data_IF_158946716757
#
_entry.id   IF_158946716757
#
_cell.length_a   1.000
_cell.length_b   1.000
_cell.length_c   1.000
_cell.angle_alpha   90.00
_cell.angle_beta   90.00
_cell.angle_gamma   90.00
#
_symmetry.space_group_name_H-M   'P 1'
#
loop_
_entity.id
_entity.type
_entity.pdbx_description
1 polymer ?
#
# COMPACT_ATOMS: atom_id res chain seq x y z
N UNK A 1 26.01 18.48 10.23
CA UNK A 1 26.93 18.63 10.75
C UNK A 1 27.22 20.02 11.48
N UNK A 2 27.68 20.06 12.86
CA UNK A 2 28.06 21.52 13.59
C UNK A 2 28.98 22.03 13.27
N UNK A 3 28.99 23.71 13.31
CA UNK A 3 30.24 24.91 12.98
C UNK A 3 31.33 24.77 14.31
N UNK A 4 32.61 24.68 13.77
CA UNK A 4 33.71 24.30 14.97
C UNK A 4 33.47 25.46 15.97
N UNK A 5 32.53 26.13 15.92
CA UNK A 5 32.31 27.12 17.09
C UNK A 5 30.93 26.46 17.91
N UNK A 6 30.07 25.93 17.37
CA UNK A 6 29.06 25.32 17.80
C UNK A 6 29.26 24.13 18.81
N UNK A 7 30.31 23.43 18.27
CA UNK A 7 30.82 21.87 18.54
C UNK A 7 31.37 21.73 19.45
N UNK A 8 32.06 23.35 19.54
CA UNK A 8 33.27 23.36 20.65
C UNK A 8 32.45 23.70 22.14
N UNK A 9 31.18 24.28 21.93
CA UNK A 9 30.40 24.62 23.07
C UNK A 9 29.28 23.93 23.44
N UNK A 10 29.17 22.65 22.32
CA UNK A 10 28.33 21.52 22.38
C UNK A 10 28.50 20.32 23.69
N UNK A 11 27.53 20.01 24.35
CA UNK A 11 27.96 18.05 25.36
C UNK A 11 28.38 18.05 24.20
N UNK A 12 29.95 17.12 24.30
CA UNK A 12 29.80 16.10 23.01
C UNK A 12 28.98 15.01 23.85
N UNK A 13 28.16 14.89 24.70
CA UNK A 13 27.65 13.94 25.38
C UNK A 13 26.08 13.55 23.91
N UNK A 14 26.28 12.89 23.41
CA UNK A 14 24.94 11.88 22.52
C UNK A 14 24.79 10.53 23.16
N UNK A 15 23.16 10.39 23.37
CA UNK A 15 22.56 9.34 23.31
C UNK A 15 21.73 8.51 22.29
N UNK A 16 22.35 7.49 21.84
CA UNK A 16 21.70 7.02 20.26
C UNK A 16 20.40 6.50 21.34
N UNK A 17 19.08 6.83 20.77
CA UNK A 17 18.45 5.25 21.34
C UNK A 17 18.06 4.31 20.32
N UNK A 18 18.33 3.02 21.20
CA UNK A 18 18.51 1.61 19.94
C UNK A 18 16.73 1.34 19.99
N UNK A 19 16.72 0.60 18.68
CA UNK A 19 15.73 0.24 18.22
C UNK A 19 14.97 -1.24 18.87
N UNK A 20 14.25 -2.00 19.32
CA UNK A 20 13.90 -3.09 20.16
C UNK A 20 14.63 -4.11 19.15
N UNK A 21 14.91 -5.41 20.25
CA UNK A 21 16.72 -6.11 19.23
C UNK A 21 15.77 -7.52 19.54
N UNK A 22 14.62 -7.55 20.16
CA UNK A 22 14.11 -8.96 20.08
C UNK A 22 12.77 -8.35 19.62
N UNK A 23 11.76 -9.68 19.36
CA UNK A 23 10.34 -9.75 18.58
C UNK A 23 9.40 -9.50 20.55
N UNK A 24 10.10 -9.75 21.48
CA UNK A 24 9.07 -9.98 23.11
C UNK A 24 9.69 -8.19 23.64
N UNK A 25 10.77 -8.08 23.23
CA UNK A 25 10.29 -6.26 23.75
C UNK A 25 9.66 -5.48 22.54
N UNK A 26 9.56 -5.55 21.24
CA UNK A 26 8.81 -5.18 20.71
C UNK A 26 7.71 -4.87 21.04
N UNK A 27 6.88 -6.54 21.35
CA UNK A 27 5.71 -6.76 21.50
C UNK A 27 5.08 -6.14 22.89
N UNK A 28 6.51 -6.17 24.14
CA UNK A 28 5.81 -5.63 25.19
C UNK A 28 5.32 -4.03 25.09
N UNK A 29 6.49 -3.50 24.44
CA UNK A 29 6.01 -1.77 24.21
C UNK A 29 4.84 -1.54 23.84
N UNK A 30 4.34 -2.51 22.60
CA UNK A 30 3.47 -2.31 22.06
C UNK A 30 1.72 -2.31 23.08
N UNK A 31 2.11 -3.80 23.70
CA UNK A 31 0.97 -3.87 24.68
C UNK A 31 0.94 -3.02 25.69
N UNK A 32 2.20 -2.54 26.22
CA UNK A 32 2.51 -0.93 27.18
C UNK A 32 1.78 0.27 26.77
N UNK A 33 1.78 0.33 25.60
CA UNK A 33 1.28 1.27 24.88
C UNK A 33 -0.30 1.19 24.72
N UNK A 34 -1.11 0.37 24.80
CA UNK A 34 -2.32 -0.25 24.24
C UNK A 34 -2.70 -0.19 26.38
N UNK A 35 -2.23 -0.82 27.02
CA UNK A 35 -2.67 -1.64 28.44
C UNK A 35 -2.53 0.18 29.30
N UNK A 36 -3.49 -0.59 30.62
CA UNK A 36 -3.45 1.03 31.68
C UNK A 36 -3.19 0.09 32.80
N UNK A 37 -1.73 1.28 33.40
CA UNK A 37 -1.19 0.43 34.48
C UNK A 37 -1.92 1.34 35.69
N UNK A 38 -1.86 0.60 37.09
CA UNK A 38 -3.03 1.26 38.11
C UNK A 38 -2.18 2.59 38.35
N UNK A 39 -0.83 2.55 38.26
CA UNK A 39 0.06 4.18 38.18
C UNK A 39 -0.71 5.32 37.41
N UNK A 40 -0.79 4.73 35.87
CA UNK A 40 -1.54 5.60 35.60
C UNK A 40 -2.93 6.13 35.34
N UNK A 41 -4.04 4.89 35.91
CA UNK A 41 -5.21 5.26 36.58
C UNK A 41 -5.29 6.36 37.49
N UNK A 42 -4.16 6.22 38.91
CA UNK A 42 -4.32 7.49 39.52
C UNK A 42 -4.21 9.01 38.78
N UNK A 43 -2.68 8.82 38.04
CA UNK A 43 -2.60 9.86 37.45
C UNK A 43 -4.16 10.38 36.69
N UNK A 44 -4.59 9.91 36.04
CA UNK A 44 -5.82 10.08 35.25
C UNK A 44 -7.04 10.64 36.22
N UNK A 45 -7.06 10.03 37.48
CA UNK A 45 -8.15 10.24 38.69
C UNK A 45 -7.93 11.44 39.01
N UNK A 46 -6.68 12.32 39.59
CA UNK A 46 -6.34 13.66 39.52
C UNK A 46 -6.95 14.41 38.59
N UNK A 47 -6.27 13.72 36.97
CA UNK A 47 -6.31 14.64 35.88
C UNK A 47 -7.94 15.02 35.66
N UNK A 48 -8.94 13.81 35.62
CA UNK A 48 -10.31 14.25 35.69
C UNK A 48 -10.81 14.72 37.26
N UNK A 49 -10.85 15.12 37.85
CA UNK A 49 -11.41 15.81 39.15
C UNK A 49 -12.86 15.63 39.60
N UNK A 50 -13.64 15.78 38.23
CA UNK A 50 -15.04 15.87 38.18
C UNK A 50 -15.51 14.26 37.94
N UNK A 51 -15.04 13.21 37.65
CA UNK A 51 -15.09 12.08 37.47
C UNK A 51 -14.04 11.21 38.00
N UNK A 52 -13.95 11.32 39.17
CA UNK A 52 -12.76 10.35 39.99
C UNK A 52 -13.58 9.08 40.94
N UNK A 53 -15.03 10.19 41.02
CA UNK A 53 -15.67 8.52 41.89
C UNK A 53 -16.30 7.54 40.92
N UNK A 54 -15.82 7.78 39.58
CA UNK A 54 -16.18 6.59 38.45
C UNK A 54 -14.71 5.75 38.29
N UNK A 55 -13.24 6.37 38.10
CA UNK A 55 -12.44 5.32 38.22
C UNK A 55 -12.09 4.41 39.63
N UNK A 56 -12.82 5.40 40.73
CA UNK A 56 -12.09 4.52 41.68
C UNK A 56 -13.26 3.64 42.44
N UNK A 57 -14.53 3.31 41.10
CA UNK A 57 -15.74 2.24 41.44
C UNK A 57 -15.23 1.28 40.84
N UNK A 58 -15.88 0.29 41.45
CA UNK A 58 -16.09 -1.43 40.80
C UNK A 58 -16.19 -1.62 39.26
N UNK A 59 -17.05 -1.00 39.13
CA UNK A 59 -17.39 -1.13 37.77
C UNK A 59 -16.13 -0.79 36.29
N UNK A 60 -15.59 0.77 37.30
CA UNK A 60 -14.11 0.88 36.17
C UNK A 60 -13.10 -0.62 36.86
N UNK A 61 -12.87 -1.01 37.42
CA UNK A 61 -12.24 -2.44 37.94
C UNK A 61 -12.23 -2.98 36.93
N UNK A 62 -13.84 -4.02 36.76
CA UNK A 62 -14.58 -4.75 35.96
C UNK A 62 -14.14 -4.38 34.64
N UNK A 63 -14.02 -3.13 34.64
CA UNK A 63 -14.03 -2.51 32.51
C UNK A 63 -12.48 -2.84 32.56
N UNK A 64 -11.26 -2.65 33.78
CA UNK A 64 -10.23 -2.90 33.23
C UNK A 64 -9.56 -3.74 33.50
N UNK A 65 -9.95 -4.91 33.93
CA UNK A 65 -10.06 -6.42 34.02
C UNK A 65 -10.27 -6.52 32.62
N UNK A 66 -11.92 -6.63 31.69
CA UNK A 66 -11.92 -6.63 30.99
C UNK A 66 -11.22 -6.53 29.60
N UNK A 67 -10.77 -5.00 30.06
CA UNK A 67 -9.52 -4.90 29.17
C UNK A 67 -8.54 -5.39 28.57
N UNK A 68 -8.01 -5.56 30.12
CA UNK A 68 -6.62 -6.72 30.10
C UNK A 68 -6.89 -8.25 29.27
N UNK A 69 -8.03 -8.62 29.44
CA UNK A 69 -8.77 -10.14 29.14
C UNK A 69 -8.76 -9.98 27.54
N UNK A 70 -9.15 -8.80 27.23
CA UNK A 70 -9.33 -8.73 25.70
C UNK A 70 -7.85 -8.15 24.99
N UNK A 71 -7.03 -7.30 25.50
CA UNK A 71 -5.64 -7.39 24.87
C UNK A 71 -4.86 -8.91 25.29
N UNK A 72 -5.32 -9.79 26.20
CA UNK A 72 -4.58 -11.04 26.33
C UNK A 72 -5.10 -11.92 25.35
N UNK A 73 -6.51 -12.06 25.17
CA UNK A 73 -6.77 -12.70 23.52
C UNK A 73 -6.41 -12.08 22.38
N UNK A 74 -6.37 -10.34 22.32
CA UNK A 74 -6.10 -10.13 20.63
C UNK A 74 -4.24 -10.71 20.64
N UNK A 75 -3.37 -10.56 22.19
CA UNK A 75 -2.21 -10.71 21.53
C UNK A 75 -1.75 -12.30 21.41
N UNK A 76 -3.11 -13.13 21.73
CA UNK A 76 -3.10 -14.62 21.63
C UNK A 76 -3.00 -14.99 20.14
N UNK A 77 -3.84 -14.05 19.51
CA UNK A 77 -4.55 -14.02 18.13
C UNK A 77 -3.37 -14.80 17.01
N UNK A 78 -3.74 -15.52 15.91
CA UNK A 78 -2.46 -15.66 15.17
C UNK A 78 -2.41 -14.43 14.32
N UNK A 79 -3.29 -14.22 13.88
CA UNK A 79 -3.53 -13.00 13.00
C UNK A 79 -2.84 -11.46 13.43
N UNK A 80 -3.22 -11.54 14.34
CA UNK A 80 -2.36 -10.29 15.27
C UNK A 80 -1.18 -10.45 15.46
N UNK A 81 -0.79 -11.70 15.59
CA UNK A 81 0.89 -11.72 16.01
C UNK A 81 1.45 -11.73 14.66
N UNK A 82 0.93 -11.91 13.45
CA UNK A 82 1.50 -11.98 12.09
C UNK A 82 1.57 -10.52 12.16
N UNK A 83 0.75 -9.90 12.70
CA UNK A 83 0.34 -8.20 11.97
C UNK A 83 2.17 -7.78 12.42
N UNK A 84 2.09 -8.03 14.15
CA UNK A 84 3.28 -7.67 14.98
C UNK A 84 4.23 -8.23 14.52
N UNK A 85 4.89 -9.11 13.74
CA UNK A 85 5.84 -9.80 13.53
C UNK A 85 6.27 -9.37 12.03
N UNK A 86 5.37 -8.80 11.16
CA UNK A 86 5.78 -7.98 9.89
C UNK A 86 6.63 -6.56 10.28
N UNK A 87 5.56 -6.10 10.87
CA UNK A 87 6.42 -4.93 11.61
C UNK A 87 7.54 -4.89 11.83
N UNK A 88 7.50 -5.93 12.85
CA UNK A 88 9.10 -6.55 13.73
C UNK A 88 10.26 -6.56 12.48
N UNK A 89 9.82 -7.71 11.77
CA UNK A 89 10.62 -7.82 10.82
C UNK A 89 11.15 -6.58 9.29
N UNK A 90 10.18 -5.56 9.35
CA UNK A 90 10.22 -4.62 8.09
C UNK A 90 10.82 -3.56 9.14
N UNK A 91 9.71 -3.02 10.19
CA UNK A 91 10.48 -1.71 10.28
C UNK A 91 11.04 -1.10 11.97
N UNK A 92 10.77 -2.40 12.52
CA UNK A 92 11.48 -2.48 14.20
C UNK A 92 10.71 -0.94 14.74
N UNK A 93 9.22 -0.17 14.33
CA UNK A 93 9.04 0.66 14.56
C UNK A 93 7.44 0.82 15.14
N UNK A 94 7.85 0.83 16.56
CA UNK A 94 6.48 1.45 17.59
C UNK A 94 5.44 2.06 16.67
N UNK A 95 6.13 3.07 16.20
CA UNK A 95 4.80 4.29 15.79
C UNK A 95 4.24 3.87 15.05
N UNK A 96 4.58 2.58 13.47
CA UNK A 96 4.06 1.83 12.46
C UNK A 96 2.51 1.15 13.67
N UNK A 97 2.63 0.21 14.45
CA UNK A 97 1.89 -0.06 15.26
C UNK A 97 0.84 0.73 15.92
N UNK A 98 1.50 1.86 16.39
CA UNK A 98 0.15 2.97 17.13
C UNK A 98 -0.95 3.55 16.07
N UNK A 99 0.19 3.48 14.49
CA UNK A 99 -0.59 4.07 13.77
C UNK A 99 -1.85 3.30 12.94
N UNK A 100 -1.19 1.73 12.85
CA UNK A 100 -2.46 0.82 12.29
C UNK A 100 -3.43 0.66 13.63
N UNK A 101 -3.20 0.73 14.86
CA UNK A 101 -4.56 0.67 16.17
C UNK A 101 -5.04 2.42 16.15
N UNK A 102 -4.95 2.75 15.31
CA UNK A 102 -5.41 4.16 15.17
C UNK A 102 -6.67 4.35 15.00
N UNK A 103 -7.37 3.59 13.78
CA UNK A 103 -8.56 3.56 13.39
C UNK A 103 -9.20 2.65 14.81
N UNK A 104 -8.67 1.49 14.46
CA UNK A 104 -9.33 0.61 15.85
C UNK A 104 -10.03 1.14 16.97
N UNK A 105 -8.96 1.60 17.55
CA UNK A 105 -9.57 2.43 18.82
C UNK A 105 -10.19 3.42 18.74
N UNK A 106 -10.34 4.16 17.79
CA UNK A 106 -11.27 5.65 16.81
C UNK A 106 -12.21 5.25 17.00
N UNK A 107 -12.56 4.10 16.47
CA UNK A 107 -14.07 2.94 16.45
C UNK A 107 -14.73 2.86 17.89
N UNK A 108 -13.85 2.17 18.49
CA UNK A 108 -14.03 2.27 19.97
C UNK A 108 -14.99 3.12 20.14
N UNK A 109 -14.20 4.20 20.31
CA UNK A 109 -14.48 5.56 21.35
C UNK A 109 -15.91 6.48 20.26
N UNK A 110 -15.97 5.84 19.01
CA UNK A 110 -17.18 6.57 17.93
C UNK A 110 -18.18 5.75 19.02
N UNK A 111 -17.79 4.60 18.85
CA UNK A 111 -19.03 3.32 19.01
C UNK A 111 -19.95 4.23 20.52
N UNK A 112 -19.04 4.85 21.23
CA UNK A 112 -19.51 5.11 22.92
C UNK A 112 -20.52 6.56 22.76
N UNK A 113 -20.33 6.85 21.75
CA UNK A 113 -21.41 8.35 21.73
C UNK A 113 -22.31 7.89 20.28
N UNK A 114 -22.35 6.82 19.97
CA UNK A 114 -23.10 6.37 18.86
C UNK A 114 -24.87 6.73 19.72
N UNK A 115 -25.58 7.56 19.45
CA UNK A 115 -26.85 7.55 20.19
C UNK A 115 -27.96 6.16 19.32
N UNK A 116 -27.87 5.48 18.89
CA UNK A 116 -28.39 4.80 18.12
C UNK A 116 -29.12 2.92 19.16
N UNK A 117 -27.85 3.26 20.16
CA UNK A 117 -28.25 2.00 21.34
C UNK A 117 -27.71 0.89 20.33
N UNK A 118 -27.02 0.71 19.12
CA UNK A 118 -25.62 0.17 18.77
C UNK A 118 -25.06 -0.34 19.70
N UNK A 119 -24.44 -1.75 20.03
CA UNK A 119 -23.49 -2.36 20.79
C UNK A 119 -22.40 -1.77 20.88
N UNK A 120 -21.80 -1.83 21.74
CA UNK A 120 -19.84 -1.26 21.65
C UNK A 120 -19.54 -2.05 21.27
N UNK A 121 -18.67 -1.40 20.05
CA UNK A 121 -17.91 -2.01 18.41
C UNK A 121 -16.41 -2.49 19.15
N UNK A 122 -16.60 -3.51 19.98
CA UNK A 122 -14.80 -4.14 20.35
C UNK A 122 -13.90 -4.54 18.95
N UNK A 123 -12.52 -4.21 18.99
CA UNK A 123 -12.34 -4.47 17.29
C UNK A 123 -11.70 -5.94 16.99
N UNK A 124 -11.94 -6.44 16.57
CA UNK A 124 -11.77 -7.77 16.41
C UNK A 124 -9.91 -7.62 15.73
N UNK A 125 -9.38 -8.95 15.93
CA UNK A 125 -7.83 -8.68 14.91
C UNK A 125 -7.40 -8.44 13.99
N UNK A 126 -8.65 -8.48 12.94
CA UNK A 126 -8.66 -8.34 11.29
C UNK A 126 -8.78 -7.22 11.28
N UNK A 127 -9.82 -5.97 11.60
CA UNK A 127 -9.67 -4.15 12.20
C UNK A 127 -8.14 -3.38 11.82
N UNK A 128 -7.20 -4.16 12.71
CA UNK A 128 -5.55 -3.81 12.71
C UNK A 128 -5.13 -3.91 11.78
N UNK A 129 -5.33 -5.66 10.92
CA UNK A 129 -4.35 -5.48 9.60
C UNK A 129 -5.25 -4.75 8.43
N UNK A 130 -6.59 -4.73 8.42
CA UNK A 130 -7.26 -4.53 7.18
C UNK A 130 -7.66 -3.04 6.94
N UNK A 131 -7.68 -2.31 8.57
CA UNK A 131 -8.18 -0.88 8.13
C UNK A 131 -6.26 -0.53 8.77
N UNK A 132 -5.18 0.05 7.63
CA UNK A 132 -4.05 0.50 7.99
C UNK A 132 -4.16 1.85 7.55
N UNK A 133 -3.67 3.08 7.88
CA UNK A 133 -3.31 4.16 7.16
C UNK A 133 -1.73 4.11 6.88
N UNK A 134 -1.16 3.32 6.73
CA UNK A 134 0.20 2.84 5.96
C UNK A 134 -0.36 2.63 4.72
N UNK A 135 0.24 3.75 3.97
CA UNK A 135 0.23 3.33 2.37
C UNK A 135 1.15 2.22 2.18
N UNK A 136 0.45 0.82 1.68
CA UNK A 136 1.09 -1.04 1.27
C UNK A 136 2.84 -0.02 0.33
N UNK A 137 3.38 -1.00 0.65
CA UNK A 137 4.87 -0.81 -0.73
C UNK A 137 4.38 -2.39 -1.19
N UNK A 138 4.66 -2.50 -2.11
CA UNK A 138 4.28 -0.74 -2.99
C UNK A 138 3.53 -0.08 -3.26
N UNK A 139 3.02 1.24 -3.42
CA UNK A 139 1.70 1.75 -3.41
C UNK A 139 0.80 1.32 -4.09
N UNK A 140 -0.52 0.99 -3.87
CA UNK A 140 -1.66 0.59 -4.51
C UNK A 140 -1.59 0.99 -5.60
N UNK A 141 -2.03 0.82 -7.02
CA UNK A 141 -2.11 1.62 -8.07
C UNK A 141 -3.28 2.90 -7.93
N UNK A 142 -3.05 4.15 -8.39
CA UNK A 142 -4.17 4.72 -8.16
C UNK A 142 -5.55 5.01 -9.14
N UNK A 143 -5.78 3.59 -9.93
CA UNK A 143 -7.10 3.32 -10.50
C UNK A 143 -7.27 2.00 -9.65
N UNK A 144 -8.74 1.72 -10.29
CA UNK A 144 -9.13 0.36 -10.04
C UNK A 144 -8.40 -0.79 -10.84
N UNK A 145 -7.94 -1.78 -10.07
CA UNK A 145 -7.34 -3.09 -11.09
C UNK A 145 -8.86 -3.76 -11.34
N UNK A 146 -10.02 -3.48 -10.49
CA UNK A 146 -11.01 -4.38 -11.09
C UNK A 146 -11.42 -4.66 -12.49
N UNK A 147 -10.96 -5.33 -13.67
CA UNK A 147 -11.57 -5.58 -14.81
C UNK A 147 -12.76 -6.37 -15.00
N UNK A 148 -13.59 -6.54 -13.62
CA UNK A 148 -14.94 -6.86 -14.03
C UNK A 148 -15.77 -6.59 -15.26
N UNK A 149 -16.01 -7.07 -16.35
CA UNK A 149 -17.00 -6.70 -17.43
C UNK A 149 -17.40 -5.67 -17.98
N UNK A 150 -17.03 -5.01 -18.71
CA UNK A 150 -17.92 -3.73 -19.21
C UNK A 150 -17.02 -2.76 -19.42
N UNK A 151 -16.95 -2.22 -20.76
CA UNK A 151 -16.79 -0.39 -21.67
C UNK A 151 -16.52 0.32 -20.62
N UNK A 152 -15.94 0.25 -19.30
CA UNK A 152 -15.26 1.39 -18.47
C UNK A 152 -13.96 2.04 -18.66
N UNK A 153 -13.86 3.18 -19.00
CA UNK A 153 -12.54 3.99 -19.22
C UNK A 153 -11.40 3.64 -18.21
N UNK A 154 -11.70 3.61 -16.74
CA UNK A 154 -10.27 2.41 -15.93
C UNK A 154 -9.89 1.76 -16.15
N UNK A 155 -9.99 0.69 -17.07
CA UNK A 155 -9.46 0.17 -17.86
C UNK A 155 -8.35 -0.22 -19.28
N UNK A 156 -8.32 1.31 -19.96
CA UNK A 156 -7.56 1.52 -20.29
C UNK A 156 -6.18 2.51 -19.61
N UNK A 157 -5.73 2.65 -18.98
CA UNK A 157 -4.60 2.93 -18.10
C UNK A 157 -3.99 1.53 -17.88
N UNK A 158 -4.53 1.34 -17.27
CA UNK A 158 -3.90 -0.38 -17.06
C UNK A 158 -3.70 -1.30 -18.08
N UNK A 159 -4.25 -1.18 -19.03
CA UNK A 159 -4.37 -1.65 -20.26
C UNK A 159 -2.88 -1.20 -21.22
N UNK A 160 -2.65 0.16 -21.76
CA UNK A 160 -1.71 0.52 -21.78
C UNK A 160 -0.21 0.48 -20.89
N UNK A 161 -0.82 0.43 -19.44
CA UNK A 161 1.06 0.39 -18.55
C UNK A 161 1.16 -1.25 -18.80
N UNK A 162 0.23 -2.21 -19.08
CA UNK A 162 0.84 -3.78 -19.14
C UNK A 162 1.63 -3.93 -20.82
N UNK A 163 1.18 -3.23 -21.60
CA UNK A 163 1.21 -2.91 -23.00
C UNK A 163 2.85 -2.56 -22.53
N UNK A 164 2.94 -1.66 -22.08
CA UNK A 164 4.60 -0.47 -21.66
C UNK A 164 5.43 -1.42 -20.76
N UNK A 165 4.97 -1.93 -20.08
CA UNK A 165 5.72 -3.07 -19.02
C UNK A 165 6.20 -4.37 -20.07
N UNK A 166 5.07 -5.28 -20.65
CA UNK A 166 5.74 -6.00 -21.40
C UNK A 166 6.86 -5.21 -22.21
N UNK A 167 6.65 -4.53 -22.78
CA UNK A 167 7.80 -3.98 -23.98
C UNK A 167 8.89 -3.67 -23.20
N UNK A 168 9.13 -2.86 -22.63
CA UNK A 168 10.23 -3.17 -21.68
C UNK A 168 10.44 -4.27 -21.21
N UNK A 169 9.94 -5.17 -20.62
CA UNK A 169 10.97 -6.24 -20.65
C UNK A 169 10.92 -7.14 -21.37
N UNK A 170 10.75 -7.62 -22.56
CA UNK A 170 11.05 -8.16 -23.44
C UNK A 170 12.02 -7.80 -24.41
N UNK A 171 12.26 -5.94 -24.31
CA UNK A 171 13.86 -5.23 -24.69
C UNK A 171 14.77 -4.83 -23.86
N UNK A 172 14.59 -5.13 -22.36
CA UNK A 172 15.39 -5.01 -21.25
C UNK A 172 16.79 -6.15 -21.72
N UNK A 173 17.98 -5.44 -21.97
CA UNK A 173 19.01 -6.04 -22.36
C UNK A 173 19.52 -7.04 -21.78
N UNK A 174 19.22 -7.34 -20.43
CA UNK A 174 19.66 -7.82 -19.24
C UNK A 174 19.31 -9.51 -19.10
N UNK A 175 19.31 -10.12 -20.49
CA UNK A 175 18.88 -11.56 -20.21
C UNK A 175 19.84 -12.36 -21.68
N UNK A 176 20.19 -11.26 -22.86
CA UNK A 176 21.02 -11.41 -23.63
C UNK A 176 22.61 -11.18 -23.88
N UNK A 177 23.70 -11.79 -23.20
CA UNK A 177 24.92 -11.19 -23.14
C UNK A 177 25.76 -10.68 -23.89
N UNK A 178 25.28 -10.08 -24.87
CA UNK A 178 26.26 -9.45 -26.20
C UNK A 178 25.95 -7.83 -26.32
N UNK A 179 26.00 -7.23 -24.94
CA UNK A 179 26.48 -5.67 -25.26
C UNK A 179 26.48 -5.23 -23.85
N UNK A 180 27.01 -5.10 -23.02
CA UNK A 180 27.95 -4.06 -21.80
C UNK A 180 28.36 -2.66 -22.17
N UNK A 181 27.05 -2.32 -23.01
CA UNK A 181 26.88 -1.20 -22.56
C UNK A 181 25.70 -0.09 -22.39
N UNK A 182 25.80 0.93 -21.56
CA UNK A 182 24.85 2.20 -20.72
C UNK A 182 23.86 1.53 -19.79
N UNK A 183 23.84 1.57 -18.99
CA UNK A 183 22.71 1.43 -17.74
C UNK A 183 21.65 3.09 -17.82
N UNK A 184 20.99 2.56 -19.34
CA UNK A 184 19.76 3.73 -19.60
C UNK A 184 18.69 2.85 -19.66
N UNK A 185 17.58 3.05 -18.35
CA UNK A 185 16.60 2.47 -18.59
C UNK A 185 16.23 2.66 -20.16
N UNK A 186 15.20 1.28 -20.38
CA UNK A 186 14.51 1.63 -21.52
C UNK A 186 13.86 2.57 -21.81
N UNK A 187 13.77 3.21 -22.57
CA UNK A 187 13.15 4.49 -23.24
C UNK A 187 12.13 4.12 -24.36
N UNK A 188 10.93 3.96 -23.96
CA UNK A 188 9.98 3.72 -24.65
C UNK A 188 9.05 5.03 -25.24
N UNK A 189 8.63 5.07 -26.34
CA UNK A 189 7.68 6.41 -27.10
C UNK A 189 6.22 5.74 -26.86
N UNK A 190 5.31 6.60 -26.77
CA UNK A 190 3.66 6.77 -26.81
C UNK A 190 3.07 5.83 -27.92
N UNK A 191 3.62 6.50 -28.80
CA UNK A 191 3.46 5.21 -30.01
C UNK A 191 3.91 4.60 -30.46
N UNK A 192 5.06 3.51 -29.49
CA UNK A 192 5.28 1.99 -29.38
C UNK A 192 4.55 1.41 -28.53
N UNK A 193 4.09 1.92 -27.11
CA UNK A 193 2.95 1.28 -26.07
C UNK A 193 1.86 0.88 -26.82
N UNK A 194 1.41 2.15 -27.40
CA UNK A 194 -0.19 2.42 -28.89
C UNK A 194 -0.21 1.20 -29.46
N UNK A 195 0.83 0.91 -30.31
CA UNK A 195 0.51 0.02 -31.11
C UNK A 195 1.00 -1.56 -30.59
N UNK A 196 1.75 -1.93 -29.32
CA UNK A 196 1.55 -2.82 -28.55
C UNK A 196 0.23 -3.11 -28.47
N UNK A 197 -0.41 -2.31 -27.49
CA UNK A 197 -1.57 -2.46 -27.26
C UNK A 197 -2.66 -2.96 -28.10
N UNK A 198 -2.79 -2.22 -28.99
CA UNK A 198 -3.61 -2.52 -30.48
C UNK A 198 -3.32 -4.05 -30.76
N UNK A 199 -1.80 -4.10 -31.15
CA UNK A 199 -1.49 -5.67 -31.22
C UNK A 199 -2.39 -6.95 -30.39
N UNK A 200 -1.50 -6.22 -29.22
CA UNK A 200 -2.32 -7.52 -27.63
C UNK A 200 -3.70 -7.55 -27.95
N UNK A 201 -4.94 -6.42 -28.08
CA UNK A 201 -6.42 -6.43 -28.06
C UNK A 201 -6.49 -7.18 -29.40
N UNK A 202 -5.85 -7.23 -30.20
CA UNK A 202 -6.29 -7.74 -32.03
C UNK A 202 -6.05 -9.33 -31.78
N UNK A 203 -4.89 -9.88 -31.16
CA UNK A 203 -4.56 -11.16 -30.81
C UNK A 203 -5.31 -11.60 -29.72
N UNK A 204 -6.04 -10.95 -28.89
CA UNK A 204 -6.88 -11.86 -27.98
C UNK A 204 -8.42 -11.65 -28.62
N UNK A 205 -8.07 -11.05 -29.61
CA UNK A 205 -9.70 -11.23 -30.43
C UNK A 205 -9.95 -12.45 -31.31
N UNK A 206 -9.14 -12.53 -31.84
CA UNK A 206 -8.73 -13.58 -32.85
C UNK A 206 -8.64 -15.13 -32.27
N UNK A 207 -8.05 -14.68 -30.61
CA UNK A 207 -7.95 -16.25 -30.00
C UNK A 207 -9.07 -16.15 -28.99
N UNK A 208 -9.68 -15.60 -28.64
CA UNK A 208 -11.83 -15.67 -28.43
C UNK A 208 -12.53 -16.05 -29.52
N UNK A 209 -11.98 -15.79 -30.38
CA UNK A 209 -13.10 -15.78 -31.51
C UNK A 209 -12.48 -17.51 -32.54
N UNK A 210 -11.55 -17.90 -32.47
CA UNK A 210 -11.55 -19.63 -32.37
C UNK A 210 -11.54 -20.62 -30.96
N UNK A 211 -11.43 -19.75 -29.84
CA UNK A 211 -11.97 -20.75 -28.99
C UNK A 211 -13.30 -20.68 -28.76
N UNK A 212 -14.41 -20.12 -29.12
CA UNK A 212 -15.62 -20.28 -29.57
C UNK A 212 -16.19 -19.28 -27.82
N UNK A 213 -15.37 -18.60 -27.13
CA UNK A 213 -15.18 -17.80 -25.87
C UNK A 213 -16.51 -17.05 -25.97
N UNK A 214 -17.41 -16.58 -24.85
CA UNK A 214 -18.76 -15.50 -25.29
C UNK A 214 -18.50 -13.98 -24.74
N UNK A 215 -16.71 -14.25 -24.25
CA UNK A 215 -16.42 -12.90 -23.53
C UNK A 215 -15.15 -12.41 -25.03
N UNK A 216 -15.78 -11.42 -25.26
CA UNK A 216 -14.75 -10.80 -26.44
C UNK A 216 -14.01 -9.68 -25.85
N UNK A 217 -12.59 -9.63 -25.54
CA UNK A 217 -11.73 -8.64 -25.17
C UNK A 217 -12.54 -7.16 -25.69
N UNK A 218 -12.18 -5.87 -25.28
CA UNK A 218 -13.15 -5.06 -25.20
C UNK A 218 -12.37 -4.35 -25.95
N UNK A 219 -13.71 -3.65 -26.86
CA UNK A 219 -13.05 -2.35 -27.75
C UNK A 219 -11.80 -1.42 -27.74
N UNK A 220 -11.11 -1.43 -29.23
CA UNK A 220 -9.83 -0.90 -29.22
C UNK A 220 -10.35 0.49 -29.07
N UNK A 221 -9.57 1.28 -28.27
CA UNK A 221 -9.54 2.26 -28.04
C UNK A 221 -8.65 3.55 -28.96
N UNK A 222 -9.32 4.30 -29.62
CA UNK A 222 -8.59 5.34 -30.50
C UNK A 222 -7.31 6.15 -29.52
N UNK A 223 -6.31 6.67 -30.71
CA UNK A 223 -5.17 7.16 -30.59
C UNK A 223 -5.34 8.45 -29.29
N UNK A 224 -6.41 9.23 -29.64
CA UNK A 224 -6.36 10.68 -28.73
C UNK A 224 -7.15 10.32 -27.28
N UNK A 225 -7.98 9.14 -27.70
CA UNK A 225 -8.19 8.48 -25.99
C UNK A 225 -7.04 8.13 -24.77
N UNK A 226 -6.53 7.44 -26.03
CA UNK A 226 -5.01 6.25 -25.15
C UNK A 226 -4.22 7.41 -24.86
N UNK A 227 -3.75 8.66 -25.89
CA UNK A 227 -2.85 9.77 -25.43
C UNK A 227 -3.00 10.57 -24.13
N UNK A 228 -4.72 10.69 -24.00
CA UNK A 228 -5.31 11.28 -22.52
C UNK A 228 -4.70 9.99 -21.32
N UNK A 229 -5.36 8.63 -21.57
CA UNK A 229 -4.85 7.95 -20.10
C UNK A 229 -3.16 7.92 -20.22
N UNK A 230 -2.44 7.88 -21.51
CA UNK A 230 -0.88 8.21 -20.93
C UNK A 230 -0.38 9.18 -20.19
N UNK A 231 -0.73 10.03 -20.58
CA UNK A 231 -0.65 11.24 -19.74
C UNK A 231 -1.45 11.26 -18.29
N UNK A 232 -2.68 10.70 -18.04
CA UNK A 232 -2.97 9.72 -16.68
C UNK A 232 -2.08 9.13 -15.93
N UNK A 233 -1.23 8.17 -16.45
CA UNK A 233 -0.20 7.12 -16.30
C UNK A 233 0.74 8.16 -15.96
N UNK A 234 1.37 9.14 -16.79
CA UNK A 234 2.56 10.03 -16.60
C UNK A 234 2.36 10.93 -15.29
N UNK A 235 0.96 11.69 -14.78
CA UNK A 235 0.64 12.06 -13.99
C UNK A 235 1.20 11.44 -12.61
N UNK A 236 0.33 9.97 -12.17
CA UNK A 236 0.47 9.89 -11.45
C UNK A 236 1.89 8.71 -11.13
N UNK A 237 3.21 9.30 -11.99
CA UNK A 237 4.63 8.44 -12.43
C UNK A 237 4.73 7.11 -12.30
N UNK A 238 3.58 6.69 -12.86
CA UNK A 238 4.02 5.60 -13.27
C UNK A 238 4.97 5.40 -14.51
N UNK A 239 4.99 6.36 -15.22
CA UNK A 239 5.40 6.39 -16.79
C UNK A 239 6.43 7.83 -16.26
N UNK A 240 7.39 8.33 -16.38
CA UNK A 240 8.32 9.13 -16.24
C UNK A 240 9.18 9.88 -17.56
N UNK A 241 8.90 10.90 -17.95
CA UNK A 241 9.51 11.33 -19.21
C UNK A 241 10.94 11.62 -19.25
N UNK A 242 11.79 10.26 -20.04
CA UNK A 242 13.12 10.51 -19.97
C UNK A 242 13.72 11.68 -21.00
N UNK A 243 14.75 12.44 -20.60
CA UNK A 243 15.17 13.73 -21.28
C UNK A 243 14.25 15.08 -21.34
N UNK A 244 15.15 15.98 -21.29
CA UNK A 244 14.46 17.33 -21.30
C UNK A 244 14.54 17.62 -22.88
N UNK A 245 14.09 17.54 -23.85
CA UNK A 245 13.94 17.84 -25.11
C UNK A 245 12.81 18.16 -25.91
N UNK A 246 12.41 19.47 -26.48
CA UNK A 246 11.70 19.92 -27.62
C UNK A 246 11.40 19.23 -28.15
N UNK A 247 11.39 17.67 -28.53
CA UNK A 247 10.88 16.89 -29.22
C UNK A 247 9.43 17.32 -29.70
N UNK A 248 8.31 16.86 -30.75
CA UNK A 248 7.37 16.63 -30.92
C UNK A 248 6.84 15.84 -30.13
N UNK A 249 4.99 15.88 -29.89
CA UNK A 249 5.03 15.17 -28.63
C UNK A 249 4.61 13.78 -28.91
N UNK A 250 4.80 13.11 -29.78
CA UNK A 250 5.32 11.88 -30.33
C UNK A 250 6.66 11.56 -30.42
N UNK A 251 7.37 12.05 -30.26
CA UNK A 251 8.83 11.74 -30.14
C UNK A 251 9.39 11.76 -28.52
N UNK A 252 8.93 12.04 -27.46
CA UNK A 252 9.19 12.10 -26.34
C UNK A 252 9.41 10.42 -25.76
N UNK A 253 10.28 10.23 -25.20
CA UNK A 253 10.73 9.24 -24.56
C UNK A 253 10.24 9.07 -23.22
N UNK A 254 9.77 7.86 -22.77
CA UNK A 254 9.34 7.54 -21.65
C UNK A 254 9.56 6.15 -20.49
N UNK A 255 10.25 6.61 -19.49
CA UNK A 255 10.69 5.03 -18.72
C UNK A 255 9.33 4.76 -17.79
N UNK A 256 9.16 3.28 -17.90
CA UNK A 256 8.10 2.64 -17.16
C UNK A 256 9.02 2.57 -16.09
N UNK A 257 8.00 2.92 -14.46
CA UNK A 257 8.82 2.70 -13.00
C UNK A 257 8.63 1.58 -12.18
N UNK A 258 7.66 0.60 -12.78
CA UNK A 258 6.77 -0.61 -12.44
C UNK A 258 7.62 -1.65 -13.45
N UNK A 259 7.56 -2.95 -12.80
CA UNK A 259 7.56 -3.93 -13.23
C UNK A 259 6.73 -4.97 -13.83
N UNK A 260 6.38 -5.95 -15.24
CA UNK A 260 5.43 -6.50 -15.51
C UNK A 260 5.04 -6.96 -14.67
N UNK A 261 5.59 -7.90 -13.68
CA UNK A 261 5.36 -9.37 -12.24
C UNK A 261 4.65 -8.36 -11.20
N UNK A 262 4.86 -7.09 -11.10
CA UNK A 262 3.78 -6.32 -9.98
C UNK A 262 2.75 -5.98 -11.16
N UNK A 263 2.79 -5.55 -11.99
CA UNK A 263 1.51 -4.73 -12.86
C UNK A 263 0.68 -6.11 -12.87
N UNK A 264 0.84 -7.65 -13.24
CA UNK A 264 0.21 -8.67 -13.39
C UNK A 264 -0.70 -9.25 -11.59
N UNK A 265 0.65 -8.76 -10.89
CA UNK A 265 0.15 -9.03 -9.13
C UNK A 265 -1.09 -8.32 -8.72
N UNK A 266 -0.50 -7.18 -9.01
CA UNK A 266 -2.04 -6.20 -9.03
C UNK A 266 -3.27 -6.06 -9.41
N UNK A 267 -2.90 -6.76 -10.53
CA UNK A 267 -4.36 -6.69 -11.90
C UNK A 267 -4.89 -7.81 -11.18
N UNK A 268 -4.07 -8.72 -10.74
CA UNK A 268 -4.93 -10.13 -10.11
C UNK A 268 -5.13 -11.17 -11.22
N UNK A 269 -5.92 -12.08 -11.31
CA UNK A 269 -5.89 -13.34 -11.94
C UNK A 269 -6.65 -12.54 -12.94
N UNK A 270 -7.61 -11.54 -13.06
CA UNK A 270 -8.27 -11.17 -14.01
C UNK A 270 -9.54 -11.39 -14.87
N UNK A 271 -9.64 -12.09 -14.97
CA UNK A 271 -10.87 -12.93 -15.61
C UNK A 271 -10.20 -13.65 -17.21
N UNK A 272 -11.10 -13.84 -17.76
CA UNK A 272 -10.72 -13.59 -19.24
C UNK A 272 -9.39 -12.88 -19.72
N UNK A 273 -9.24 -11.65 -18.99
CA UNK A 273 -8.50 -10.96 -19.54
C UNK A 273 -7.17 -11.19 -18.90
N UNK A 274 -6.98 -11.19 -17.66
CA UNK A 274 -6.08 -11.39 -16.81
C UNK A 274 -5.09 -12.98 -18.01
N UNK A 275 -5.67 -14.13 -18.47
CA UNK A 275 -5.26 -14.66 -19.00
C UNK A 275 -4.43 -14.49 -20.41
N UNK A 276 -5.40 -13.93 -20.98
CA UNK A 276 -4.63 -12.81 -22.12
C UNK A 276 -3.07 -12.65 -22.15
N UNK A 277 -2.93 -11.62 -21.40
CA UNK A 277 -1.54 -10.97 -20.67
C UNK A 277 -0.34 -11.65 -20.62
N UNK A 278 -0.73 -13.07 -19.90
CA UNK A 278 -0.13 -14.06 -19.62
C UNK A 278 0.51 -14.74 -20.51
N UNK A 279 -0.30 -15.15 -21.44
CA UNK A 279 -0.29 -16.49 -22.73
C UNK A 279 0.05 -15.76 -24.13
N UNK A 280 0.61 -14.36 -24.38
CA UNK A 280 0.24 -13.67 -25.31
C UNK A 280 1.56 -13.24 -25.69
#
# INVERSE_FOLDING_TARGET
MLEKRVKSRFSHRYVYVPLPRSFDTFSNICLAGLDLDEGETGQLAEALDSRRGIIESHDWKKLLEGWKEYLQHLWSDNGFQAHLKRIYHQTKSVKEFFTSALLPISDILHSTYAADGSALQIPTPKRFTSQSLSCSDPPPLPFSTSITASSSPSSLPLALLLAATRLTALFDPGLDGASSQTLAPLALSFPAAYAEYVRLLTSAKMSASVSGAAATPGRVWGRDVARESWEKLVSWGLVTPTGSGNGTTDGQMFRVEISFEEVVEMAGSGGSLGQWWRDG
#
